data_IF_876650710899
#
_entry.id   IF_876650710899
#
_cell.length_a   1.000
_cell.length_b   1.000
_cell.length_c   1.000
_cell.angle_alpha   90.00
_cell.angle_beta   90.00
_cell.angle_gamma   90.00
#
_symmetry.space_group_name_H-M   'P 1'
#
loop_
_entity.id
_entity.type
_entity.pdbx_description
1 polymer ?
#
# COMPACT_ATOMS: atom_id res chain seq x y z
N UNK A 1 -2.40 -21.86 0.95
CA UNK A 1 -2.20 -21.17 0.55
C UNK A 1 -1.32 -20.44 -0.45
N UNK A 2 -0.37 -21.15 -0.58
CA UNK A 2 0.94 -21.09 -1.63
C UNK A 2 0.84 -21.03 -3.44
N UNK A 3 -0.45 -21.95 -3.36
CA UNK A 3 -0.67 -21.84 -5.08
C UNK A 3 -1.62 -20.63 -5.73
N UNK A 4 -1.69 -20.22 -6.78
CA UNK A 4 -2.01 -18.84 -7.58
C UNK A 4 -3.51 -20.27 -7.59
N UNK A 5 -4.94 -19.26 -7.62
CA UNK A 5 -6.25 -20.15 -7.86
C UNK A 5 -6.62 -19.10 -9.66
N UNK A 6 -5.70 -19.61 -10.44
CA UNK A 6 -5.98 -18.35 -11.56
C UNK A 6 -7.36 -19.34 -11.93
N UNK A 7 -7.55 -20.33 -12.19
CA UNK A 7 -8.84 -20.83 -13.17
C UNK A 7 -9.97 -20.53 -12.07
N UNK A 8 -10.89 -19.66 -13.36
CA UNK A 8 -12.03 -19.11 -13.13
C UNK A 8 -12.22 -17.73 -12.16
N UNK A 9 -10.64 -17.41 -11.64
CA UNK A 9 -10.79 -16.27 -10.89
C UNK A 9 -9.94 -14.92 -11.81
N UNK A 10 -9.24 -15.54 -13.17
CA UNK A 10 -8.63 -13.77 -13.97
C UNK A 10 -9.34 -12.60 -13.85
N UNK A 11 -10.29 -12.46 -13.94
CA UNK A 11 -11.35 -11.06 -13.77
C UNK A 11 -10.94 -10.59 -11.84
N UNK A 12 -10.71 -11.48 -10.90
CA UNK A 12 -10.40 -10.90 -10.01
C UNK A 12 -8.94 -10.44 -9.88
N UNK A 13 -7.72 -11.35 -10.23
CA UNK A 13 -6.87 -11.22 -10.52
C UNK A 13 -6.51 -9.98 -10.95
N UNK A 14 -7.16 -9.42 -12.07
CA UNK A 14 -6.53 -8.65 -12.59
C UNK A 14 -7.24 -6.87 -12.06
N UNK A 15 -8.18 -7.27 -10.88
CA UNK A 15 -8.69 -6.59 -10.29
C UNK A 15 -7.55 -6.08 -9.28
N UNK A 16 -7.08 -7.19 -8.96
CA UNK A 16 -5.94 -7.52 -7.52
C UNK A 16 -4.60 -6.68 -8.23
N UNK A 17 -3.98 -7.03 -9.91
CA UNK A 17 -3.21 -5.95 -10.39
C UNK A 17 -3.41 -4.56 -10.28
N UNK A 18 -4.88 -4.37 -11.10
CA UNK A 18 -4.70 -2.68 -11.25
C UNK A 18 -5.67 -2.01 -10.33
N UNK A 19 -6.34 -2.80 -9.63
CA UNK A 19 -6.75 -2.43 -8.04
C UNK A 19 -5.98 -0.82 -7.27
N UNK A 20 -4.76 -1.29 -6.83
CA UNK A 20 -4.13 -0.76 -5.98
C UNK A 20 -3.37 0.58 -6.65
N UNK A 21 -3.29 0.52 -8.27
CA UNK A 21 -2.73 1.27 -8.58
C UNK A 21 -3.84 2.48 -9.16
N UNK A 22 -4.74 2.23 -9.50
CA UNK A 22 -6.35 3.11 -9.31
C UNK A 22 -6.28 3.81 -7.89
N UNK A 23 -6.34 2.87 -7.20
CA UNK A 23 -6.07 3.54 -5.68
C UNK A 23 -5.09 4.39 -5.21
N UNK A 24 -3.79 4.19 -5.70
CA UNK A 24 -2.32 5.28 -5.84
C UNK A 24 -3.10 6.16 -6.56
N UNK A 25 -3.48 6.41 -7.34
CA UNK A 25 -3.85 7.93 -8.47
C UNK A 25 -5.05 8.43 -7.69
N UNK A 26 -5.98 7.59 -7.23
CA UNK A 26 -6.89 8.52 -6.48
C UNK A 26 -6.73 9.15 -5.06
N UNK A 27 -5.74 8.26 -4.55
CA UNK A 27 -5.26 8.71 -2.84
C UNK A 27 -3.99 10.05 -3.80
N UNK A 28 -3.72 10.06 -4.94
CA UNK A 28 -2.66 11.36 -5.20
C UNK A 28 -3.33 12.55 -5.30
N UNK A 29 -4.95 12.10 -6.39
CA UNK A 29 -5.36 13.02 -6.75
C UNK A 29 -6.50 13.98 -5.73
N UNK A 30 -6.99 12.79 -4.88
CA UNK A 30 -7.36 13.25 -3.26
C UNK A 30 -6.69 14.32 -2.51
N UNK A 31 -5.25 14.13 -2.67
CA UNK A 31 -3.95 14.70 -1.49
C UNK A 31 -4.10 16.26 -2.23
N UNK A 32 -3.89 16.20 -3.40
CA UNK A 32 -3.77 17.51 -4.26
C UNK A 32 -4.81 18.49 -4.29
N UNK A 33 -5.75 17.67 -4.44
CA UNK A 33 -7.87 18.27 -4.08
C UNK A 33 -7.68 19.15 -2.36
N UNK A 34 -6.71 18.58 -1.95
CA UNK A 34 -6.82 19.21 -0.12
C UNK A 34 -5.60 19.96 -0.25
N UNK A 35 -4.39 20.07 -0.94
CA UNK A 35 -3.06 20.43 -0.66
C UNK A 35 -2.85 20.91 -2.13
N UNK A 36 -3.89 21.85 -3.02
CA UNK A 36 -3.38 22.63 -4.46
C UNK A 36 -2.20 23.31 -4.24
N UNK A 37 -1.75 23.96 -3.74
CA UNK A 37 -0.77 24.85 -3.30
C UNK A 37 0.75 23.52 -3.59
N UNK A 38 0.43 22.48 -3.28
CA UNK A 38 1.71 21.48 -3.10
C UNK A 38 2.03 20.28 -4.48
N UNK A 39 0.93 20.34 -5.27
CA UNK A 39 0.78 20.30 -6.66
C UNK A 39 1.87 20.82 -7.88
N UNK A 40 3.05 19.90 -8.15
CA UNK A 40 3.93 20.42 -9.08
C UNK A 40 3.75 20.11 -10.76
N UNK A 41 2.92 20.78 -11.23
CA UNK A 41 2.59 20.87 -12.82
C UNK A 41 4.36 21.03 -13.60
N UNK A 42 5.67 21.22 -12.99
CA UNK A 42 6.65 21.47 -13.28
C UNK A 42 7.42 19.79 -13.52
N UNK A 43 7.03 18.79 -12.42
CA UNK A 43 7.63 18.27 -12.18
C UNK A 43 9.18 18.15 -12.01
N UNK A 44 9.45 19.13 -11.06
CA UNK A 44 10.66 19.47 -10.35
C UNK A 44 11.39 18.50 -9.80
N UNK A 45 10.69 17.87 -8.90
CA UNK A 45 11.18 16.99 -8.15
C UNK A 45 11.12 15.62 -8.84
N UNK A 46 10.51 15.08 -9.52
CA UNK A 46 11.01 14.15 -10.64
C UNK A 46 12.20 14.04 -11.51
N UNK A 47 12.36 15.86 -11.80
CA UNK A 47 14.10 16.05 -12.38
C UNK A 47 15.09 16.14 -12.24
N UNK A 48 14.43 16.71 -10.63
CA UNK A 48 15.81 16.22 -9.99
C UNK A 48 16.28 15.06 -9.47
N UNK A 49 15.21 14.01 -8.89
CA UNK A 49 15.57 12.23 -8.51
C UNK A 49 16.29 11.75 -10.42
N UNK A 50 15.82 12.08 -11.29
CA UNK A 50 16.42 11.48 -12.60
C UNK A 50 17.64 12.45 -12.84
N UNK A 51 18.42 13.40 -12.03
CA UNK A 51 19.50 14.07 -12.49
C UNK A 51 19.78 14.76 -14.08
N UNK A 52 18.58 15.19 -14.17
CA UNK A 52 18.74 16.26 -15.65
C UNK A 52 19.46 15.40 -16.90
N UNK A 53 19.89 14.01 -16.33
CA UNK A 53 20.92 13.17 -17.49
C UNK A 53 20.32 13.19 -19.03
N UNK A 54 18.94 13.20 -19.27
CA UNK A 54 18.17 13.02 -20.12
C UNK A 54 17.71 14.11 -20.63
N UNK A 55 17.61 14.27 -22.20
CA UNK A 55 16.80 14.66 -23.41
C UNK A 55 15.52 14.85 -23.26
N UNK A 56 14.83 14.12 -22.35
CA UNK A 56 13.30 13.78 -21.80
C UNK A 56 12.48 14.83 -22.01
N UNK A 57 11.34 15.57 -21.84
CA UNK A 57 10.67 16.41 -21.60
C UNK A 57 9.83 15.71 -20.04
N UNK A 58 9.77 16.65 -18.92
CA UNK A 58 8.83 15.80 -17.80
C UNK A 58 8.24 15.13 -17.80
N UNK A 59 7.17 15.37 -18.71
CA UNK A 59 6.04 14.35 -19.09
C UNK A 59 6.10 13.14 -19.67
N UNK A 60 7.61 13.18 -20.36
CA UNK A 60 8.09 11.71 -20.95
C UNK A 60 8.38 10.86 -19.72
N UNK A 61 9.22 11.67 -19.30
CA UNK A 61 10.08 11.32 -17.63
C UNK A 61 8.58 10.57 -16.77
N UNK A 62 7.52 11.51 -16.71
CA UNK A 62 6.51 10.74 -15.85
C UNK A 62 6.02 9.63 -16.27
N UNK A 63 5.36 9.55 -17.82
CA UNK A 63 5.21 8.62 -18.58
C UNK A 63 6.08 7.24 -18.39
N UNK A 64 7.24 7.71 -18.40
CA UNK A 64 8.18 6.35 -18.26
C UNK A 64 8.16 5.46 -16.88
N UNK A 65 8.59 6.65 -15.52
CA UNK A 65 8.02 6.22 -14.46
C UNK A 65 7.06 5.26 -14.05
N UNK A 66 5.68 6.20 -14.56
CA UNK A 66 4.37 5.38 -14.34
C UNK A 66 4.48 3.85 -15.33
N UNK A 67 4.75 3.80 -16.20
CA UNK A 67 5.10 2.26 -16.88
C UNK A 67 6.11 1.52 -16.19
N UNK A 68 7.02 2.03 -15.88
CA UNK A 68 8.34 1.52 -14.88
C UNK A 68 7.70 0.77 -13.81
N UNK A 69 7.02 1.65 -12.63
CA UNK A 69 5.99 1.36 -11.37
C UNK A 69 4.95 0.29 -12.05
N UNK A 70 4.27 0.29 -12.86
CA UNK A 70 3.08 -0.35 -13.10
C UNK A 70 3.40 -1.70 -13.16
N UNK A 71 5.05 -1.66 -14.88
CA UNK A 71 5.10 -3.27 -15.46
C UNK A 71 6.02 -3.78 -14.64
N UNK A 72 7.48 -3.08 -14.77
CA UNK A 72 8.69 -4.07 -13.97
C UNK A 72 8.73 -3.48 -12.49
N UNK A 73 8.42 -3.06 -11.79
CA UNK A 73 8.16 -2.84 -10.21
C UNK A 73 7.88 -3.77 -9.77
N UNK A 74 6.52 -4.49 -10.03
CA UNK A 74 6.08 -5.63 -9.13
C UNK A 74 6.04 -6.54 -9.74
N UNK A 75 6.80 -6.84 -10.85
CA UNK A 75 7.98 -8.12 -10.96
C UNK A 75 9.13 -8.61 -10.40
N UNK A 76 9.82 -7.14 -10.19
CA UNK A 76 11.20 -6.56 -9.26
C UNK A 76 10.74 -7.16 -7.92
N UNK A 77 9.60 -6.63 -7.20
CA UNK A 77 8.90 -6.54 -6.03
C UNK A 77 8.63 -7.88 -5.59
N UNK A 78 7.83 -8.91 -6.90
CA UNK A 78 7.32 -10.13 -5.73
C UNK A 78 7.59 -11.01 -5.13
N UNK A 79 9.17 -10.95 -5.37
CA UNK A 79 10.26 -11.84 -4.74
C UNK A 79 9.90 -11.52 -2.59
N UNK A 80 10.74 -10.50 -3.11
CA UNK A 80 10.57 -10.03 -1.18
C UNK A 80 8.96 -9.87 -0.68
N UNK A 81 8.11 -9.41 -1.56
CA UNK A 81 6.91 -9.65 -1.10
C UNK A 81 6.07 -10.50 -0.97
N UNK A 82 6.47 -11.45 -1.54
CA UNK A 82 5.70 -12.77 -1.56
C UNK A 82 6.52 -13.75 -0.19
N UNK A 83 8.14 -13.30 -0.29
CA UNK A 83 8.66 -13.59 1.24
C UNK A 83 7.43 -13.28 2.75
N UNK A 84 7.37 -11.82 2.57
CA UNK A 84 6.89 -11.34 3.75
C UNK A 84 5.14 -12.16 3.53
N UNK A 85 4.53 -12.07 2.31
CA UNK A 85 3.10 -12.34 2.56
C UNK A 85 2.76 -13.84 3.19
N UNK A 86 3.93 -14.51 2.74
CA UNK A 86 3.64 -16.20 2.89
C UNK A 86 3.42 -16.40 4.59
N UNK A 87 4.54 -14.97 5.36
CA UNK A 87 4.35 -14.85 6.72
C UNK A 87 2.69 -14.79 7.08
N UNK A 88 2.60 -13.51 6.65
CA UNK A 88 1.27 -12.61 7.15
C UNK A 88 0.26 -13.38 6.78
N UNK A 89 -0.29 -13.21 5.41
CA UNK A 89 -1.37 -14.04 4.65
C UNK A 89 -1.11 -15.60 4.45
N UNK A 90 -0.09 -16.29 4.29
CA UNK A 90 0.18 -17.39 4.06
C UNK A 90 -0.12 -18.19 5.73
N UNK A 91 0.17 -17.53 6.84
CA UNK A 91 0.57 -18.23 8.46
C UNK A 91 -0.08 -17.68 8.95
N UNK A 92 -0.10 -16.20 9.55
CA UNK A 92 -0.62 -15.71 10.70
C UNK A 92 -2.08 -15.71 10.40
N UNK A 93 -2.17 -14.58 9.49
CA UNK A 93 -3.68 -14.77 9.36
C UNK A 93 -4.72 -16.11 9.19
N UNK A 94 -4.24 -16.87 8.56
CA UNK A 94 -5.05 -18.07 8.72
C UNK A 94 -5.30 -18.48 10.00
N UNK A 95 -4.36 -18.54 11.05
CA UNK A 95 -3.92 -19.05 12.19
C UNK A 95 -4.96 -18.48 13.08
N UNK A 96 -5.30 -16.77 12.65
CA UNK A 96 -6.02 -16.35 13.74
C UNK A 96 -6.92 -16.22 13.24
N UNK A 97 -7.53 -16.26 11.93
CA UNK A 97 -9.02 -16.85 11.46
C UNK A 97 -9.66 -18.20 12.17
N UNK A 98 -9.00 -19.30 12.89
CA UNK A 98 -9.50 -20.12 13.34
C UNK A 98 -9.70 -19.81 15.57
N UNK A 99 -9.07 -18.76 15.50
CA UNK A 99 -9.36 -18.37 17.36
C UNK A 99 -10.15 -17.31 17.34
N UNK A 100 -9.97 -16.49 15.74
CA UNK A 100 -10.94 -14.96 16.12
C UNK A 100 -11.68 -15.00 14.77
N UNK A 101 -13.06 -13.55 14.74
CA UNK A 101 -13.47 -13.29 13.48
C UNK A 101 -12.55 -12.74 12.50
N UNK A 102 -12.97 -13.56 11.23
CA UNK A 102 -11.62 -12.70 10.16
C UNK A 102 -11.64 -11.45 9.96
N UNK A 103 -13.01 -10.63 10.55
CA UNK A 103 -12.56 -9.13 10.56
C UNK A 103 -11.41 -8.92 11.83
N UNK A 104 -11.60 -9.26 12.95
CA UNK A 104 -10.47 -8.90 14.23
C UNK A 104 -9.16 -9.62 12.98
N UNK A 105 -8.79 -10.83 12.67
CA UNK A 105 -7.86 -11.42 11.88
C UNK A 105 -7.20 -10.76 10.95
N UNK A 106 -7.82 -10.02 10.14
CA UNK A 106 -7.65 -9.19 9.16
C UNK A 106 -6.66 -7.79 9.99
N UNK A 107 -7.38 -7.22 11.07
CA UNK A 107 -6.95 -5.92 11.79
C UNK A 107 -6.02 -6.10 12.43
N UNK A 108 -5.64 -7.14 13.36
CA UNK A 108 -4.77 -7.93 14.05
C UNK A 108 -3.53 -8.08 13.46
N UNK A 109 -3.52 -8.66 12.14
CA UNK A 109 -2.46 -9.16 11.08
C UNK A 109 -2.05 -7.43 10.74
N UNK A 110 -2.60 -6.86 10.10
CA UNK A 110 -2.21 -5.67 9.44
C UNK A 110 -1.79 -4.68 11.25
N UNK A 111 -2.13 -4.62 12.24
CA UNK A 111 -1.52 -3.78 13.20
C UNK A 111 -0.37 -4.58 13.88
N UNK A 112 0.25 -5.95 13.49
CA UNK A 112 1.21 -6.49 13.96
C UNK A 112 2.54 -6.42 12.96
N UNK A 113 1.69 -6.13 11.61
CA UNK A 113 2.25 -6.13 10.43
C UNK A 113 2.88 -4.80 10.44
N UNK A 114 2.03 -3.50 10.97
CA UNK A 114 2.54 -2.10 11.13
C UNK A 114 3.92 -2.01 12.22
N UNK A 115 3.84 -2.55 13.37
CA UNK A 115 4.09 -2.67 14.41
C UNK A 115 5.66 -3.22 14.27
N UNK A 116 6.15 -4.16 13.05
CA UNK A 116 7.58 -4.34 12.72
C UNK A 116 7.78 -4.04 11.42
N UNK A 117 7.07 -2.48 11.38
CA UNK A 117 8.06 -1.87 10.63
C UNK A 117 8.49 -0.75 11.68
N UNK A 118 8.48 -0.70 13.31
CA UNK A 118 9.10 0.07 14.04
C UNK A 118 9.96 0.29 13.75
N UNK A 119 11.29 -0.68 13.64
CA UNK A 119 12.38 0.07 13.60
C UNK A 119 12.95 0.88 12.55
N UNK A 120 12.17 0.27 11.36
CA UNK A 120 12.83 0.97 10.19
C UNK A 120 12.45 2.57 10.20
N UNK A 121 11.36 2.73 10.94
CA UNK A 121 10.00 4.49 11.01
C UNK A 121 11.61 4.71 11.98
N UNK A 122 11.77 4.71 13.18
CA UNK A 122 13.11 4.85 13.79
C UNK A 122 14.34 4.97 13.07
N UNK A 123 14.83 4.65 11.96
CA UNK A 123 15.52 5.14 11.11
C UNK A 123 15.35 6.26 9.84
N UNK A 124 14.23 6.41 10.21
CA UNK A 124 13.40 7.53 9.17
C UNK A 124 12.75 6.89 7.85
N UNK A 125 12.50 5.89 8.11
CA UNK A 125 12.01 4.70 6.67
C UNK A 125 10.14 5.71 6.55
N UNK A 126 10.18 6.27 4.93
CA UNK A 126 8.77 6.87 4.56
C UNK A 126 8.65 8.12 5.23
N UNK A 127 9.18 8.47 6.86
CA UNK A 127 8.76 9.78 6.94
C UNK A 127 9.84 10.55 7.33
N UNK A 128 11.24 10.51 7.47
CA UNK A 128 12.38 11.02 7.75
C UNK A 128 12.34 10.97 9.70
N UNK A 129 13.07 11.82 9.80
CA UNK A 129 13.19 12.07 10.98
C UNK A 129 13.17 13.01 11.71
N UNK A 130 12.54 14.27 10.48
CA UNK A 130 12.63 15.11 10.85
C UNK A 130 11.13 16.18 11.04
N UNK A 131 9.64 15.57 11.94
CA UNK A 131 8.85 15.89 11.79
C UNK A 131 8.19 15.78 13.14
N UNK A 132 7.44 16.77 13.70
CA UNK A 132 7.03 16.92 15.22
C UNK A 132 6.11 15.44 15.80
N UNK A 133 6.45 14.97 17.31
CA UNK A 133 6.05 13.99 17.18
C UNK A 133 7.07 12.78 17.16
N UNK A 134 7.80 12.66 16.10
CA UNK A 134 9.33 11.49 16.05
C UNK A 134 9.57 10.97 17.06
N UNK A 135 9.26 9.55 17.03
CA UNK A 135 8.99 8.18 15.87
C UNK A 135 7.90 8.37 15.90
N UNK A 136 6.41 8.33 17.25
CA UNK A 136 5.34 8.18 17.39
C UNK A 136 4.12 8.32 16.70
N UNK A 137 4.29 9.50 15.81
CA UNK A 137 3.29 9.52 14.42
C UNK A 137 3.76 8.99 13.35
N UNK A 138 5.11 8.75 13.49
CA UNK A 138 5.25 7.88 12.03
C UNK A 138 4.67 6.08 12.36
N UNK A 139 5.15 6.25 13.23
CA UNK A 139 4.45 4.57 13.84
C UNK A 139 3.30 4.43 13.67
N UNK A 140 2.50 5.34 14.11
CA UNK A 140 0.98 5.07 14.01
C UNK A 140 0.35 5.26 12.49
N UNK A 141 1.29 6.13 11.75
CA UNK A 141 0.66 6.27 10.58
C UNK A 141 0.96 5.43 9.49
N UNK A 142 2.15 4.13 10.07
CA UNK A 142 2.63 3.06 9.36
C UNK A 142 2.04 2.36 10.09
N UNK A 143 1.28 2.10 10.81
CA UNK A 143 0.02 1.24 11.42
C UNK A 143 -1.12 1.06 11.00
N UNK A 144 -1.41 2.61 10.94
CA UNK A 144 -2.94 2.93 9.89
C UNK A 144 -2.98 2.27 8.64
N UNK A 145 -1.79 2.45 7.67
CA UNK A 145 -1.50 2.11 6.83
C UNK A 145 -1.25 0.56 6.51
N UNK A 146 -0.68 -0.03 7.57
CA UNK A 146 -0.52 -1.55 7.49
C UNK A 146 -1.74 -2.05 7.71
N UNK A 147 -2.94 -1.60 8.86
CA UNK A 147 -3.98 -2.00 8.62
C UNK A 147 -5.10 -1.74 7.39
N UNK A 148 -4.87 -0.73 7.10
CA UNK A 148 -5.41 -0.28 5.46
C UNK A 148 -5.19 -1.49 4.61
N UNK A 149 -4.20 -1.52 4.11
CA UNK A 149 -3.65 -2.82 3.07
C UNK A 149 -3.95 -4.11 3.30
N UNK A 150 -3.36 -4.15 4.69
CA UNK A 150 -3.71 -5.51 5.13
C UNK A 150 -4.64 -6.59 4.91
N UNK A 151 -5.81 -4.94 4.94
CA UNK A 151 -7.37 -5.81 5.04
C UNK A 151 -7.33 -5.88 3.64
N UNK A 152 -6.83 -5.27 2.71
CA UNK A 152 -7.39 -5.01 1.52
C UNK A 152 -6.57 -6.39 0.55
N UNK A 153 -5.08 -6.70 1.07
CA UNK A 153 -4.30 -8.02 1.19
C UNK A 153 -5.75 -9.24 1.27
N UNK A 154 -5.61 -9.28 2.66
CA UNK A 154 -6.50 -10.40 3.46
C UNK A 154 -7.45 -10.96 3.02
N UNK A 155 -8.57 -9.57 2.69
CA UNK A 155 -9.73 -10.38 1.85
C UNK A 155 -8.97 -10.75 0.57
N UNK A 156 -8.70 -10.33 0.13
CA UNK A 156 -7.74 -11.04 -2.05
C UNK A 156 -7.84 -12.24 -1.02
N UNK A 157 -6.67 -12.59 0.16
CA UNK A 157 -6.19 -13.81 0.02
C UNK A 157 -7.16 -14.85 0.58
N UNK A 158 -8.69 -14.54 1.50
CA UNK A 158 -9.25 -15.27 1.65
C UNK A 158 -10.20 -15.49 0.75
N UNK A 159 -10.82 -14.45 -0.57
CA UNK A 159 -11.47 -14.74 -1.52
C UNK A 159 -10.62 -15.25 -2.93
N UNK A 160 -9.85 -15.74 -2.83
CA UNK A 160 -8.79 -16.61 -3.68
C UNK A 160 -8.04 -17.57 -3.04
N UNK A 161 -8.71 -17.76 -1.83
CA UNK A 161 -7.50 -18.96 -1.35
C UNK A 161 -6.18 -19.32 -1.60
N UNK A 162 -5.48 -17.83 -1.28
CA UNK A 162 -4.06 -18.12 -1.71
C UNK A 162 -3.05 -16.60 -1.26
N UNK A 163 -2.47 -16.72 -0.87
CA UNK A 163 -1.55 -15.55 -0.41
C UNK A 163 -0.76 -14.86 -1.96
N UNK A 164 -0.72 -15.38 -2.62
CA UNK A 164 -0.15 -14.68 -3.97
C UNK A 164 -0.81 -13.60 -4.52
N UNK A 165 -2.19 -13.12 -4.32
CA UNK A 165 -3.17 -11.82 -4.70
C UNK A 165 -2.69 -10.87 -3.67
N UNK A 166 -2.20 -11.28 -2.48
CA UNK A 166 -1.84 -10.06 -0.90
C UNK A 166 -0.03 -9.80 -1.51
N UNK A 167 0.82 -10.59 -2.12
CA UNK A 167 1.79 -10.20 -2.79
C UNK A 167 1.59 -9.91 -3.94
N UNK A 168 0.90 -9.44 -4.75
CA UNK A 168 0.74 -8.81 -5.67
C UNK A 168 0.29 -7.55 -5.59
N UNK A 169 -0.49 -7.32 -4.79
CA UNK A 169 -1.21 -6.02 -4.10
C UNK A 169 0.09 -5.42 -3.35
N UNK A 170 0.66 -5.94 -2.68
CA UNK A 170 2.03 -5.50 -1.83
C UNK A 170 3.27 -5.23 -2.82
N UNK A 171 3.48 -5.99 -4.50
CA UNK A 171 4.51 -5.69 -4.92
C UNK A 171 4.37 -3.83 -5.80
N UNK A 172 2.47 -4.25 -5.80
CA UNK A 172 2.40 -3.06 -6.67
C UNK A 172 2.23 -1.70 -6.29
N UNK A 173 1.84 -1.88 -4.44
CA UNK A 173 2.11 -0.62 -3.72
C UNK A 173 3.61 -0.29 -3.47
N UNK A 174 4.68 -1.31 -3.14
CA UNK A 174 6.17 -1.04 -2.82
C UNK A 174 6.45 -0.26 -4.17
N UNK A 175 6.10 -0.91 -5.52
CA UNK A 175 6.68 -0.25 -6.40
C UNK A 175 6.10 0.95 -6.70
N UNK A 176 4.95 1.69 -6.22
CA UNK A 176 4.20 2.59 -6.45
C UNK A 176 4.08 4.00 -5.48
N UNK A 177 4.35 3.71 -3.93
CA UNK A 177 4.09 4.36 -3.08
C UNK A 177 4.74 5.38 -2.90
N UNK A 178 5.54 6.00 -4.00
CA UNK A 178 5.85 7.65 -4.07
C UNK A 178 5.51 7.72 -5.21
N UNK A 179 4.97 7.72 -5.69
CA UNK A 179 4.91 8.53 -7.24
C UNK A 179 3.97 9.70 -6.63
N UNK A 180 3.35 9.75 -5.75
CA UNK A 180 2.72 11.15 -5.92
C UNK A 180 3.28 12.19 -5.56
N UNK A 181 4.64 12.06 -4.53
CA UNK A 181 5.88 12.20 -4.23
C UNK A 181 6.24 12.95 -4.88
N UNK A 182 6.90 13.19 -6.84
CA UNK A 182 7.35 12.86 -7.90
C UNK A 182 6.10 14.17 -8.40
N UNK A 183 5.03 14.18 -7.96
CA UNK A 183 4.20 15.71 -8.38
C UNK A 183 3.93 16.69 -7.32
N UNK A 184 5.04 16.76 -6.00
CA UNK A 184 4.84 17.10 -5.40
C UNK A 184 6.10 18.53 -5.29
N UNK A 185 5.66 19.30 -4.97
CA UNK A 185 6.32 20.71 -4.58
C UNK A 185 6.67 21.15 -3.28
N UNK A 186 7.61 22.06 -2.99
CA UNK A 186 7.61 22.83 -1.74
C UNK A 186 7.64 22.63 -0.37
N UNK A 187 7.81 22.53 0.76
CA UNK A 187 7.46 21.77 2.10
C UNK A 187 5.95 21.44 2.28
N UNK A 188 6.02 20.09 2.41
CA UNK A 188 5.06 19.09 2.51
C UNK A 188 4.96 17.59 4.16
N UNK A 189 4.60 17.77 4.77
CA UNK A 189 4.16 16.42 5.71
C UNK A 189 3.94 15.60 5.80
N UNK A 190 5.02 14.61 5.21
CA UNK A 190 5.25 13.17 5.00
C UNK A 190 4.10 12.65 5.29
N UNK A 191 4.15 12.77 7.02
CA UNK A 191 3.04 12.07 7.88
C UNK A 191 1.41 12.17 7.23
N UNK A 192 1.36 13.50 6.76
CA UNK A 192 -0.02 13.66 6.06
C UNK A 192 -0.13 13.29 4.41
N UNK A 193 1.43 13.03 3.75
CA UNK A 193 0.99 12.59 2.16
C UNK A 193 2.35 13.48 1.93
N UNK A 194 2.06 13.61 0.25
CA UNK A 194 1.60 12.93 -0.76
C UNK A 194 1.70 11.81 -0.65
N UNK A 195 2.62 10.65 -0.52
CA UNK A 195 2.59 8.94 -0.53
C UNK A 195 1.11 8.85 0.30
N UNK A 196 0.95 7.65 -0.48
CA UNK A 196 0.06 6.58 0.26
C UNK A 196 0.01 6.28 1.86
N UNK A 197 1.33 5.96 2.21
CA UNK A 197 1.71 5.69 3.42
C UNK A 197 1.34 7.50 4.75
N UNK A 198 1.28 8.40 3.98
CA UNK A 198 0.57 9.63 4.93
C UNK A 198 -0.75 9.38 5.09
N UNK A 199 -1.23 9.97 6.01
CA UNK A 199 -2.45 9.89 6.93
C UNK A 199 -3.82 10.59 5.78
N UNK A 200 -3.46 11.60 4.85
CA UNK A 200 -4.69 11.87 4.22
C UNK A 200 -4.21 11.23 2.77
N UNK A 201 -2.92 10.72 2.13
CA UNK A 201 -2.65 10.56 1.19
C UNK A 201 -2.92 9.15 0.90
N UNK A 202 -3.39 8.10 2.57
CA UNK A 202 -3.99 6.95 2.25
C UNK A 202 -5.02 6.61 2.61
N UNK A 203 -5.59 7.98 2.55
CA UNK A 203 -7.56 7.88 3.10
C UNK A 203 -8.45 6.89 2.20
N UNK A 204 -7.88 6.88 1.08
CA UNK A 204 -8.75 6.18 -0.09
C UNK A 204 -8.75 4.93 0.56
N UNK A 205 -7.22 4.22 0.25
CA UNK A 205 -7.20 2.68 0.98
C UNK A 205 -7.93 2.55 2.30
N UNK A 206 -7.84 3.49 2.95
CA UNK A 206 -8.38 3.52 4.80
C UNK A 206 -10.11 3.10 4.37
N UNK A 207 -10.88 3.93 3.36
CA UNK A 207 -11.95 3.88 3.07
C UNK A 207 -12.44 2.61 2.42
N UNK A 208 -11.53 1.82 1.06
CA UNK A 208 -11.81 0.65 0.96
C UNK A 208 -11.71 -0.16 2.14
N UNK A 209 -10.79 -0.07 2.85
CA UNK A 209 -10.16 -1.24 3.46
C UNK A 209 -11.65 -1.23 4.48
N UNK A 210 -12.25 -0.19 5.26
CA UNK A 210 -13.77 -0.11 5.98
C UNK A 210 -14.82 -1.07 5.39
N UNK A 211 -14.74 -0.59 3.86
CA UNK A 211 -15.89 -1.40 3.36
C UNK A 211 -15.48 -2.85 2.73
N UNK A 212 -14.34 -3.25 2.73
CA UNK A 212 -14.21 -4.48 3.00
C UNK A 212 -14.19 -5.52 3.90
N UNK A 213 -13.91 -4.31 5.37
CA UNK A 213 -14.62 -5.34 6.75
C UNK A 213 -15.58 -5.26 6.87
N UNK A 214 -16.86 -4.37 6.15
CA UNK A 214 -18.32 -4.69 6.60
C UNK A 214 -18.42 -5.78 5.35
N UNK A 215 -18.10 -5.79 4.67
CA UNK A 215 -18.46 -7.17 3.42
C UNK A 215 -17.55 -8.49 3.76
N UNK A 216 -16.68 -8.67 4.79
CA UNK A 216 -16.42 -9.68 5.34
C UNK A 216 -17.81 -10.48 5.95
N UNK A 217 -18.18 -11.60 5.47
CA UNK A 217 -19.21 -12.31 6.71
C UNK A 217 -18.93 -12.46 8.61
N UNK A 218 -19.79 -11.90 9.08
CA UNK A 218 -19.34 -12.57 10.07
C UNK A 218 -19.45 -14.17 10.34
N UNK A 219 -18.61 -14.86 10.18
CA UNK A 219 -18.32 -16.55 11.38
C UNK A 219 -19.42 -16.51 12.42
N UNK A 220 -20.53 -17.84 12.41
CA UNK A 220 -20.78 -17.75 13.38
C UNK A 220 -19.74 -17.84 14.42
N UNK A 221 -19.78 -17.53 15.91
CA UNK A 221 -18.92 -17.63 17.05
C UNK A 221 -18.81 -19.31 17.39
N UNK A 222 -17.57 -19.67 17.08
CA UNK A 222 -17.31 -21.75 17.47
C UNK A 222 -17.69 -21.40 18.69
N UNK A 223 -19.08 -21.98 18.89
CA UNK A 223 -19.28 -22.39 20.40
C UNK A 223 -18.37 -23.52 20.68
N UNK A 224 -18.04 -23.26 21.68
CA UNK A 224 -16.78 -24.20 22.82
C UNK A 224 -17.48 -24.72 23.43
#
# INVERSE_FOLDING_TARGET
>A
YLRPNFKGNIKKYLVVYFGPTMLLFLSGAFYFLIFPQQFDSQLTTLQSVTQQTTTLTPSSLLLISVLQVIIIGPVINIIPTLGEELGWRGYLQPKLCQVVSDRAALVITGVIWGVWHLPVIIMGHNYGTDYIGYPWLGILAMILFCVSLGVIEGYATIKLKSAVPAAMIHSMVNASAALPIYLAKGDYNLILGPAIFGVVGGLPFLLVAIWLLIKVGKKPAINS
#
